data_IF_591612535294
#
_entry.id   IF_591612535294
#
_cell.length_a   1.000
_cell.length_b   1.000
_cell.length_c   1.000
_cell.angle_alpha   90.00
_cell.angle_beta   90.00
_cell.angle_gamma   90.00
#
_symmetry.space_group_name_H-M   'P 1'
#
loop_
_entity.id
_entity.type
_entity.pdbx_description
1 polymer ?
#
# COMPACT_ATOMS: atom_id res chain seq x y z
N UNK A 1 6.26 3.79 31.98
CA UNK A 1 5.94 4.97 31.11
C UNK A 1 7.12 4.79 30.11
N UNK A 2 6.68 3.86 28.82
CA UNK A 2 7.35 3.86 27.84
C UNK A 2 7.78 5.04 27.23
N UNK A 3 9.43 5.09 26.52
CA UNK A 3 9.96 6.03 26.36
C UNK A 3 9.19 7.08 24.73
N UNK A 4 8.35 7.91 24.77
CA UNK A 4 7.80 8.44 23.67
C UNK A 4 8.90 8.65 22.78
N UNK A 5 8.56 8.23 21.11
CA UNK A 5 9.46 8.16 20.31
C UNK A 5 9.92 10.00 19.84
N UNK A 6 11.64 10.53 19.44
CA UNK A 6 12.08 11.63 19.37
C UNK A 6 10.71 12.28 18.63
N UNK A 7 10.94 11.52 17.51
CA UNK A 7 9.69 12.26 16.76
C UNK A 7 8.62 12.80 16.85
N UNK A 8 7.94 11.57 17.77
CA UNK A 8 6.35 12.36 18.22
C UNK A 8 6.49 13.77 19.28
N UNK A 9 7.08 13.71 19.98
CA UNK A 9 7.83 14.90 20.93
C UNK A 9 8.28 16.07 19.54
N UNK A 10 8.54 15.82 18.65
CA UNK A 10 9.14 17.05 17.83
C UNK A 10 7.91 17.51 16.72
N UNK A 11 6.97 16.55 16.75
CA UNK A 11 5.61 17.03 16.07
C UNK A 11 4.49 17.65 16.75
N UNK A 12 4.65 17.26 18.35
CA UNK A 12 3.51 17.34 19.32
C UNK A 12 3.13 19.01 18.97
N UNK A 13 3.97 20.20 18.70
CA UNK A 13 3.75 21.14 18.63
C UNK A 13 3.25 21.68 17.24
N UNK A 14 3.60 21.49 16.08
CA UNK A 14 3.37 21.50 14.93
C UNK A 14 2.25 20.84 14.29
N UNK A 15 1.84 19.73 14.31
CA UNK A 15 0.69 18.81 14.28
C UNK A 15 0.61 17.84 15.10
N UNK A 16 -0.33 18.44 16.52
CA UNK A 16 -0.50 17.10 17.45
C UNK A 16 -1.46 16.26 16.67
N UNK A 17 -2.10 16.67 16.03
CA UNK A 17 -2.72 15.36 15.36
C UNK A 17 -2.22 14.24 15.18
N UNK A 18 -0.99 14.38 14.18
CA UNK A 18 0.23 13.85 13.92
C UNK A 18 0.42 13.24 14.30
N UNK A 19 1.06 13.79 16.18
CA UNK A 19 1.64 13.60 16.78
C UNK A 19 0.77 12.00 18.11
N UNK A 20 -0.50 12.70 17.49
CA UNK A 20 -1.60 11.24 18.60
C UNK A 20 -1.42 10.73 17.77
N UNK A 21 -1.78 10.97 16.68
CA UNK A 21 -1.99 9.33 15.74
C UNK A 21 -0.66 8.71 15.91
N UNK A 22 0.98 9.37 15.42
CA UNK A 22 1.87 8.38 14.92
C UNK A 22 2.18 7.08 16.62
N UNK A 23 1.74 8.12 18.02
CA UNK A 23 2.06 7.42 19.25
C UNK A 23 1.07 6.06 19.56
N UNK A 24 -0.23 5.93 18.58
CA UNK A 24 -0.70 4.94 18.74
C UNK A 24 -0.42 3.62 17.38
N UNK A 25 -0.19 4.17 16.10
CA UNK A 25 0.12 3.48 15.48
C UNK A 25 1.33 2.91 14.44
N UNK A 26 2.83 3.56 15.01
CA UNK A 26 3.88 3.88 15.25
C UNK A 26 4.52 2.19 15.13
N UNK A 27 3.89 1.46 15.95
CA UNK A 27 4.06 0.05 16.37
C UNK A 27 4.05 -1.27 15.05
N UNK A 28 2.56 -0.90 14.80
CA UNK A 28 2.43 -1.71 13.31
C UNK A 28 2.52 -1.21 12.44
N UNK A 29 3.06 -0.05 11.97
CA UNK A 29 4.11 0.59 10.94
C UNK A 29 5.88 0.05 10.94
N UNK A 30 6.03 -0.52 11.90
CA UNK A 30 7.44 -1.32 12.47
C UNK A 30 7.09 -2.45 12.70
N UNK A 31 6.07 -3.29 12.53
CA UNK A 31 5.94 -4.74 12.01
C UNK A 31 6.86 -5.25 11.14
N UNK A 32 7.26 -4.31 9.99
CA UNK A 32 8.18 -4.66 8.89
C UNK A 32 9.18 -4.94 9.08
N UNK A 33 9.82 -4.84 10.08
CA UNK A 33 10.99 -5.26 10.68
C UNK A 33 11.30 -6.95 10.76
N UNK A 34 9.99 -7.39 11.44
CA UNK A 34 9.63 -8.83 11.40
C UNK A 34 10.23 -9.77 9.96
N UNK A 35 10.18 -8.96 9.31
CA UNK A 35 10.48 -9.14 7.72
C UNK A 35 12.09 -9.48 7.32
N UNK A 36 12.43 -10.49 6.40
CA UNK A 36 13.92 -10.43 6.02
C UNK A 36 14.21 -8.96 5.18
N UNK A 37 15.50 -8.64 5.17
CA UNK A 37 15.89 -7.97 4.80
C UNK A 37 15.56 -7.53 3.58
N UNK A 38 16.04 -8.34 2.51
CA UNK A 38 15.11 -8.45 1.27
C UNK A 38 14.06 -7.91 0.80
N UNK A 39 13.09 -8.04 2.09
CA UNK A 39 11.71 -7.85 1.50
C UNK A 39 11.30 -6.39 2.52
N UNK A 40 12.19 -5.89 3.12
CA UNK A 40 11.90 -4.70 3.99
C UNK A 40 11.54 -3.78 2.92
N UNK A 41 12.33 -3.39 2.14
CA UNK A 41 12.65 -2.33 0.67
C UNK A 41 11.40 -2.62 0.66
N UNK A 42 10.43 -3.38 -0.39
CA UNK A 42 9.37 -3.59 -1.03
C UNK A 42 7.64 -3.36 -0.16
N UNK A 43 8.34 -4.09 1.02
CA UNK A 43 6.95 -4.20 2.20
C UNK A 43 6.61 -2.24 2.41
N UNK A 44 7.62 -1.99 2.68
CA UNK A 44 7.64 -0.10 3.54
C UNK A 44 7.01 0.62 2.42
N UNK A 45 6.76 0.49 1.16
CA UNK A 45 6.60 1.31 0.48
C UNK A 45 5.25 1.10 -0.69
N UNK A 46 4.21 2.05 -0.77
CA UNK A 46 3.44 1.84 -1.19
C UNK A 46 3.26 1.70 -2.74
N UNK A 47 4.83 1.88 -3.65
CA UNK A 47 4.74 1.77 -4.62
C UNK A 47 4.39 0.74 -6.03
N UNK A 48 3.67 -0.28 -5.66
CA UNK A 48 3.10 -1.20 -6.07
C UNK A 48 1.88 -0.98 -6.10
N UNK A 49 1.24 -0.69 -4.92
CA UNK A 49 -0.39 -0.53 -4.55
C UNK A 49 -0.57 1.13 -5.79
N UNK A 50 -0.12 2.06 -5.43
CA UNK A 50 -0.23 3.20 -6.39
C UNK A 50 0.07 2.98 -8.04
N UNK A 51 1.05 2.44 -8.56
CA UNK A 51 1.08 1.45 -9.59
C UNK A 51 -0.19 1.25 -10.08
N UNK A 52 -0.65 -0.45 -9.54
CA UNK A 52 -1.94 -0.56 -9.55
C UNK A 52 -2.66 0.15 -9.54
N UNK A 53 -3.38 0.98 -8.74
CA UNK A 53 -4.35 1.75 -8.65
C UNK A 53 -4.27 3.05 -9.36
N UNK A 54 -2.99 3.47 -9.69
CA UNK A 54 -3.06 4.51 -11.27
C UNK A 54 -3.70 3.50 -12.80
N UNK A 55 -3.91 2.60 -12.49
CA UNK A 55 -4.10 1.89 -13.70
C UNK A 55 -5.31 1.44 -13.58
N UNK A 56 -6.05 1.13 -12.37
CA UNK A 56 -7.25 1.34 -12.43
C UNK A 56 -8.01 2.45 -12.90
N UNK A 57 -7.54 3.68 -12.25
CA UNK A 57 -7.65 4.94 -12.56
C UNK A 57 -7.73 5.16 -14.09
N UNK A 58 -6.86 4.64 -14.56
CA UNK A 58 -6.77 5.14 -16.05
C UNK A 58 -7.63 4.25 -16.95
N UNK A 59 -7.98 3.08 -16.53
CA UNK A 59 -9.02 2.46 -17.38
C UNK A 59 -10.29 2.25 -17.12
N UNK A 60 -10.89 3.06 -15.59
CA UNK A 60 -12.18 3.37 -15.45
C UNK A 60 -12.13 4.56 -15.97
N UNK A 61 -11.52 5.84 -15.93
CA UNK A 61 -11.21 7.25 -16.79
C UNK A 61 -12.11 7.03 -18.31
N UNK A 62 -11.60 5.97 -18.91
CA UNK A 62 -12.42 5.87 -20.22
C UNK A 62 -13.45 5.78 -20.20
N UNK A 63 -14.21 4.85 -19.39
CA UNK A 63 -15.63 4.80 -18.86
C UNK A 63 -16.52 5.88 -18.60
N UNK A 64 -15.77 6.76 -17.89
CA UNK A 64 -16.71 7.57 -17.24
C UNK A 64 -17.14 7.73 -16.24
N UNK A 65 -18.89 7.04 -16.39
CA UNK A 65 -19.90 6.74 -15.98
C UNK A 65 -20.10 5.07 -16.12
N UNK A 66 -20.77 4.30 -15.08
CA UNK A 66 -21.32 3.20 -15.17
C UNK A 66 -22.18 3.27 -15.15
N UNK A 67 -22.80 2.03 -15.71
CA UNK A 67 -24.54 1.77 -15.78
C UNK A 67 -25.43 1.51 -14.53
N UNK A 68 -24.12 0.45 -13.70
CA UNK A 68 -24.23 -0.09 -12.35
C UNK A 68 -23.35 -0.41 -11.65
N UNK A 69 -23.12 -0.50 -10.54
CA UNK A 69 -21.46 -0.92 -10.01
C UNK A 69 -21.29 -2.23 -10.43
N UNK A 70 -22.25 -3.69 -10.99
CA UNK A 70 -21.63 -4.43 -11.22
C UNK A 70 -20.76 -4.40 -12.70
N UNK A 71 -21.40 -3.25 -13.78
CA UNK A 71 -20.22 -3.20 -14.78
C UNK A 71 -18.83 -2.62 -13.96
N UNK A 72 -18.81 -1.67 -12.83
CA UNK A 72 -17.65 -1.28 -12.57
C UNK A 72 -16.70 -2.12 -11.91
N UNK A 73 -17.34 -3.18 -11.00
CA UNK A 73 -16.58 -4.29 -10.78
C UNK A 73 -16.30 -5.47 -11.56
N UNK A 74 -16.77 -5.40 -12.53
CA UNK A 74 -16.23 -6.20 -13.93
C UNK A 74 -14.94 -5.80 -14.07
N UNK A 75 -14.89 -4.84 -14.97
CA UNK A 75 -13.93 -3.71 -15.12
C UNK A 75 -12.82 -4.05 -14.06
N UNK A 76 -12.73 -3.45 -12.89
CA UNK A 76 -12.13 -3.77 -12.17
C UNK A 76 -11.24 -4.96 -12.06
N UNK A 77 -12.06 -5.91 -11.96
CA UNK A 77 -11.58 -7.44 -11.13
C UNK A 77 -10.73 -8.03 -12.82
N UNK A 78 -11.32 -7.56 -13.82
CA UNK A 78 -10.44 -8.20 -14.95
C UNK A 78 -9.43 -7.68 -14.83
N UNK A 79 -9.00 -6.25 -14.92
CA UNK A 79 -7.70 -5.32 -14.42
C UNK A 79 -7.04 -6.44 -13.58
N UNK A 80 -7.57 -6.73 -12.58
CA UNK A 80 -6.83 -7.14 -11.14
C UNK A 80 -6.28 -8.39 -11.39
N UNK A 81 -7.04 -9.34 -12.46
CA UNK A 81 -6.58 -10.75 -13.31
C UNK A 81 -5.89 -10.67 -13.94
N UNK A 82 -5.55 -9.91 -14.86
CA UNK A 82 -4.95 -9.39 -15.92
C UNK A 82 -3.11 -8.95 -14.89
N UNK A 83 -3.08 -8.07 -14.14
CA UNK A 83 -2.46 -8.20 -13.43
C UNK A 83 -1.57 -9.31 -12.67
N UNK A 84 -2.09 -10.16 -12.07
CA UNK A 84 -2.23 -11.45 -11.55
C UNK A 84 -1.32 -12.40 -12.65
N UNK A 85 -2.11 -12.04 -13.48
CA UNK A 85 -1.46 -13.15 -14.88
C UNK A 85 -0.25 -12.48 -15.08
N UNK A 86 0.20 -11.38 -15.14
CA UNK A 86 1.65 -10.91 -15.56
C UNK A 86 2.55 -10.82 -14.44
N UNK A 87 2.34 -11.19 -13.12
CA UNK A 87 2.97 -11.35 -12.21
C UNK A 87 3.45 -13.07 -12.21
N UNK A 88 2.71 -13.69 -12.63
CA UNK A 88 2.45 -15.19 -12.52
C UNK A 88 3.59 -15.35 -13.87
N UNK A 89 3.53 -15.12 -14.71
CA UNK A 89 3.87 -15.32 -16.03
C UNK A 89 5.08 -14.44 -15.92
N UNK A 90 5.33 -13.53 -15.08
CA UNK A 90 6.59 -12.32 -15.45
C UNK A 90 7.59 -12.81 -13.70
N UNK A 91 8.16 -11.44 -13.54
CA UNK A 91 8.78 -10.88 -12.06
C UNK A 91 7.88 -11.20 -10.90
N UNK A 92 7.57 -11.73 -10.28
CA UNK A 92 6.73 -11.72 -9.23
C UNK A 92 7.20 -10.49 -8.27
N UNK A 93 6.53 -9.66 -7.59
CA UNK A 93 6.88 -8.15 -7.36
C UNK A 93 7.55 -8.43 -6.05
N UNK A 94 6.74 -9.27 -5.27
CA UNK A 94 7.15 -9.76 -3.71
C UNK A 94 6.87 -10.99 -3.83
N UNK A 95 8.75 -11.75 -3.57
CA UNK A 95 8.59 -13.38 -3.78
C UNK A 95 9.33 -13.68 -2.31
N UNK A 96 8.19 -14.16 -1.75
CA UNK A 96 8.05 -14.11 -0.30
C UNK A 96 9.67 -15.22 0.26
N UNK A 97 9.55 -16.34 -0.82
CA UNK A 97 10.50 -17.18 -0.44
C UNK A 97 12.17 -16.78 -0.55
N UNK A 98 12.43 -16.08 -1.50
CA UNK A 98 13.65 -15.43 -1.67
C UNK A 98 14.20 -14.81 -0.50
N UNK A 99 15.41 -15.56 -0.27
CA UNK A 99 16.45 -15.55 0.56
C UNK A 99 16.94 -14.08 1.17
#
# INVERSE_FOLDING_TARGET
MTPKLIIITKYQKTASKLADWMENNIPEGLTIFSFPAAHQRLIRTTNGLERLNREIKRRTRVVSIFPNEGACLRLVSAILMETSDEWEVGRLYLNLEAR
#
